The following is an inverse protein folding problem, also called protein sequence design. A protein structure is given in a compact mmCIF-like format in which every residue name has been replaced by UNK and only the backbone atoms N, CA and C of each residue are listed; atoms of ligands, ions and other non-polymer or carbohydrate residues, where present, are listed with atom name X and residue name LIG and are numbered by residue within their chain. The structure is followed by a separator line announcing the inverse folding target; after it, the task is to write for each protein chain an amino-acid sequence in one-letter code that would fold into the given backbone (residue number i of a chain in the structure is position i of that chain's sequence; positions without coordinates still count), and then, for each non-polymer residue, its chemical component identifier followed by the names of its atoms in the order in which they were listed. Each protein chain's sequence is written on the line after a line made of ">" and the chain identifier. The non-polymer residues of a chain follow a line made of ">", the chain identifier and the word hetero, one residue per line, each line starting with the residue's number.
data_IF_957886238398
#
_entry.id   IF_957886238398
#
_cell.length_a   1.000
_cell.length_b   1.000
_cell.length_c   1.000
_cell.angle_alpha   90.00
_cell.angle_beta   90.00
_cell.angle_gamma   90.00
#
_symmetry.space_group_name_H-M   'P 1'
#
loop_
_entity.id
_entity.type
_entity.pdbx_description
1 polymer ?
#
# COMPACT_ATOMS: atom_id res chain seq x y z
N UNK A 1 -21.26 -4.76 -27.28
CA UNK A 1 -21.99 -4.08 -26.37
C UNK A 1 -21.61 -2.26 -26.41
N UNK A 2 -22.13 -1.57 -26.60
CA UNK A 2 -22.04 -0.12 -26.48
C UNK A 2 -21.41 0.22 -25.20
N UNK A 3 -20.53 1.45 -24.79
CA UNK A 3 -20.58 2.31 -23.58
C UNK A 3 -21.69 2.66 -22.93
N UNK A 4 -22.29 2.98 -22.38
CA UNK A 4 -23.71 3.37 -22.06
C UNK A 4 -23.27 5.30 -21.76
N UNK A 5 -23.58 6.56 -22.44
CA UNK A 5 -23.43 7.42 -22.59
C UNK A 5 -23.24 7.96 -21.31
N UNK A 6 -23.60 7.67 -20.17
CA UNK A 6 -23.54 8.21 -18.47
C UNK A 6 -21.84 7.93 -18.28
N UNK A 7 -21.62 6.58 -18.44
CA UNK A 7 -20.18 6.27 -18.29
C UNK A 7 -18.98 7.07 -18.96
N UNK A 8 -19.20 7.24 -20.17
CA UNK A 8 -18.60 8.25 -20.72
C UNK A 8 -18.29 9.67 -20.24
N UNK A 9 -19.73 10.31 -19.67
CA UNK A 9 -19.98 11.16 -19.32
C UNK A 9 -19.21 11.50 -17.92
N UNK A 10 -19.40 10.66 -16.92
CA UNK A 10 -18.64 10.56 -15.89
C UNK A 10 -17.21 10.42 -16.05
N UNK A 11 -16.45 9.87 -17.06
CA UNK A 11 -15.31 9.79 -17.08
C UNK A 11 -14.82 11.30 -17.56
N UNK A 12 -15.50 11.57 -18.31
CA UNK A 12 -15.29 13.23 -18.80
C UNK A 12 -15.07 14.30 -17.46
N UNK A 13 -16.08 13.70 -16.21
CA UNK A 13 -16.14 14.75 -15.73
C UNK A 13 -14.74 14.42 -14.11
N UNK A 14 -15.04 12.97 -14.46
CA UNK A 14 -13.36 12.86 -13.34
C UNK A 14 -12.41 13.79 -14.06
N UNK A 15 -11.81 13.39 -15.11
CA UNK A 15 -11.05 14.21 -16.22
C UNK A 15 -11.08 15.71 -15.72
N UNK A 16 -11.92 16.58 -15.97
CA UNK A 16 -12.45 17.57 -15.97
C UNK A 16 -11.98 18.39 -14.18
N UNK A 17 -12.55 17.55 -13.41
CA UNK A 17 -12.13 18.05 -11.85
C UNK A 17 -10.35 17.19 -11.32
N UNK A 18 -9.90 16.86 -12.34
CA UNK A 18 -8.83 16.71 -11.97
C UNK A 18 -7.56 17.06 -12.51
N UNK A 19 -8.24 18.01 -14.32
CA UNK A 19 -7.43 19.08 -14.33
C UNK A 19 -7.96 20.38 -13.55
N UNK A 20 -8.73 20.45 -12.82
CA UNK A 20 -9.27 22.01 -11.72
C UNK A 20 -8.08 21.62 -10.81
N UNK A 21 -7.59 20.81 -10.36
CA UNK A 21 -6.79 20.93 -9.40
C UNK A 21 -5.17 21.52 -9.44
N UNK A 22 -5.06 22.45 -8.69
CA UNK A 22 -4.10 23.11 -8.99
C UNK A 22 -2.86 22.19 -9.05
N UNK A 23 -1.69 23.01 -9.99
CA UNK A 23 -0.44 21.90 -9.39
C UNK A 23 0.24 22.25 -8.47
N UNK A 24 1.25 21.13 -7.86
CA UNK A 24 1.81 21.15 -6.69
C UNK A 24 2.67 22.33 -6.61
N UNK A 25 3.09 23.13 -5.49
CA UNK A 25 4.02 23.91 -5.37
C UNK A 25 5.16 23.46 -4.90
N UNK A 26 6.30 23.59 -4.63
CA UNK A 26 7.31 23.35 -3.88
C UNK A 26 7.32 23.50 -2.29
N UNK A 27 7.24 22.34 -1.91
CA UNK A 27 7.46 22.53 -0.07
C UNK A 27 8.56 23.07 0.51
N UNK A 28 8.85 23.82 1.02
CA UNK A 28 9.45 24.34 2.40
C UNK A 28 10.33 23.07 3.20
N UNK A 29 9.61 22.06 3.57
CA UNK A 29 10.22 20.71 3.81
C UNK A 29 11.01 20.05 3.25
N UNK A 30 11.35 20.50 1.30
CA UNK A 30 12.43 19.17 0.62
C UNK A 30 13.10 20.55 0.40
N UNK A 31 13.36 21.65 0.64
CA UNK A 31 14.06 23.15 0.25
C UNK A 31 15.77 21.95 0.12
N UNK A 32 16.31 21.84 1.51
CA UNK A 32 17.61 21.18 1.27
C UNK A 32 18.40 19.80 0.71
N UNK A 33 17.11 19.01 0.25
CA UNK A 33 17.12 17.93 -0.39
C UNK A 33 17.78 18.46 -2.14
N UNK A 34 18.72 17.47 -2.56
CA UNK A 34 18.67 17.63 -4.18
C UNK A 34 17.56 16.76 -4.82
N UNK A 35 17.25 16.49 -5.93
CA UNK A 35 16.59 15.83 -6.75
C UNK A 35 17.07 14.48 -6.71
N UNK A 36 18.33 13.65 -6.71
CA UNK A 36 18.76 12.62 -6.82
C UNK A 36 18.01 12.21 -5.16
N UNK A 37 18.31 12.72 -3.88
CA UNK A 37 17.76 12.69 -2.47
C UNK A 37 16.25 12.22 -2.77
N UNK A 38 15.55 13.43 -3.62
CA UNK A 38 14.00 13.04 -3.45
C UNK A 38 13.82 11.62 -4.15
N UNK A 39 14.18 11.35 -5.36
CA UNK A 39 14.12 10.34 -6.33
C UNK A 39 14.05 8.69 -5.25
N UNK A 40 15.69 8.84 -4.47
CA UNK A 40 15.89 7.67 -3.48
C UNK A 40 14.72 7.69 -2.49
N UNK A 41 15.25 8.60 -1.36
CA UNK A 41 13.82 8.57 -0.56
C UNK A 41 12.40 8.18 -0.92
N UNK A 42 11.86 8.56 -2.20
CA UNK A 42 10.80 8.09 -3.22
C UNK A 42 10.47 6.55 -3.07
N UNK A 43 11.65 6.16 -3.59
CA UNK A 43 11.83 4.58 -3.93
C UNK A 43 11.95 3.94 -2.66
N UNK A 44 13.22 4.08 -1.69
CA UNK A 44 12.73 3.41 -0.27
C UNK A 44 11.67 3.19 0.23
N UNK A 45 10.77 4.33 0.83
CA UNK A 45 9.62 4.57 1.06
C UNK A 45 8.46 4.42 0.04
N UNK A 46 8.76 3.98 -1.03
CA UNK A 46 7.75 2.93 -1.94
C UNK A 46 8.02 1.60 -2.12
N UNK A 47 9.15 0.74 -1.69
CA UNK A 47 9.69 -0.25 -1.43
C UNK A 47 9.11 -0.79 -0.29
N UNK A 48 9.36 -0.17 0.93
CA UNK A 48 8.82 -0.24 2.20
C UNK A 48 7.11 -0.10 2.85
N UNK A 49 6.82 0.53 1.61
CA UNK A 49 5.16 0.74 2.12
C UNK A 49 4.47 -1.12 1.02
N UNK A 50 4.93 -0.91 0.56
CA UNK A 50 4.71 -2.54 -0.43
C UNK A 50 4.92 -3.43 0.53
N UNK A 51 6.00 -3.61 1.55
CA UNK A 51 6.18 -4.58 2.28
C UNK A 51 5.43 -4.16 3.42
N UNK A 52 5.21 -2.93 4.03
CA UNK A 52 3.99 -3.12 4.86
C UNK A 52 2.46 -3.42 4.54
N UNK A 53 1.82 -3.27 2.94
CA UNK A 53 0.86 -3.53 2.43
C UNK A 53 0.62 -4.72 2.13
N UNK A 54 1.86 -5.39 2.34
CA UNK A 54 2.07 -7.04 2.04
C UNK A 54 1.38 -7.47 3.57
N UNK A 55 2.42 -7.29 4.57
CA UNK A 55 2.01 -7.82 5.45
C UNK A 55 -0.03 -7.73 5.96
N UNK A 56 -0.12 -6.10 5.52
CA UNK A 56 -1.55 -6.15 5.77
C UNK A 56 -2.79 -6.86 5.49
N UNK A 57 -2.13 -7.36 4.51
CA UNK A 57 -3.17 -8.73 3.42
C UNK A 57 -3.15 -9.56 3.97
N UNK A 58 -1.84 -10.66 4.69
CA UNK A 58 -1.14 -11.37 5.17
C UNK A 58 -2.44 -11.53 6.68
N UNK A 59 -2.20 -10.57 7.35
CA UNK A 59 -3.22 -10.46 8.64
C UNK A 59 -4.50 -10.18 8.39
N UNK A 60 -4.84 -9.72 7.66
CA UNK A 60 -6.43 -9.62 6.66
C UNK A 60 -6.95 -10.99 6.76
N UNK A 61 -6.22 -11.84 5.82
CA UNK A 61 -6.20 -13.29 5.36
C UNK A 61 -6.48 -14.28 6.47
N UNK A 62 -5.71 -14.18 7.36
CA UNK A 62 -5.63 -14.71 8.29
C UNK A 62 -6.71 -14.47 9.25
N UNK A 63 -6.73 -13.19 9.80
CA UNK A 63 -8.65 -13.06 10.54
C UNK A 63 -9.75 -13.35 9.77
N UNK A 64 -9.62 -13.57 8.23
CA UNK A 64 -10.85 -14.05 7.53
C UNK A 64 -11.08 -15.61 7.82
N UNK A 65 -9.81 -16.58 7.87
CA UNK A 65 -9.79 -17.67 7.67
C UNK A 65 -9.86 -17.95 9.19
N UNK A 66 -9.22 -17.51 10.38
CA UNK A 66 -9.18 -17.52 11.75
C UNK A 66 -10.81 -17.64 12.09
N UNK A 67 -12.07 -16.31 11.07
CA UNK A 67 -13.08 -15.94 11.60
C UNK A 67 -14.33 -16.84 10.97
N UNK A 68 -14.36 -17.81 9.74
CA UNK A 68 -13.89 -19.01 9.34
C UNK A 68 -14.35 -19.89 10.00
N UNK A 69 -13.65 -20.42 10.90
CA UNK A 69 -13.62 -21.32 11.85
C UNK A 69 -12.58 -22.71 11.03
N UNK A 70 -11.74 -21.98 10.01
CA UNK A 70 -11.10 -22.96 9.13
C UNK A 70 -9.30 -22.97 9.85
N UNK A 71 -8.58 -24.12 9.80
CA UNK A 71 -7.69 -24.18 10.06
C UNK A 71 -6.58 -23.63 9.42
N UNK A 72 -5.41 -23.10 9.87
CA UNK A 72 -4.37 -22.67 8.91
C UNK A 72 -3.84 -23.10 8.06
N UNK A 73 -3.46 -24.54 8.43
CA UNK A 73 -3.08 -25.47 7.26
C UNK A 73 -3.95 -25.44 5.88
N UNK A 74 -4.87 -25.30 5.25
CA UNK A 74 -5.53 -25.35 4.47
C UNK A 74 -4.96 -24.36 3.01
N UNK A 75 -4.50 -24.36 2.39
CA UNK A 75 -3.17 -23.74 1.82
C UNK A 75 -4.31 -23.03 0.30
N UNK A 76 -5.01 -24.17 -0.26
CA UNK A 76 -5.74 -23.56 -1.28
C UNK A 76 -6.89 -22.56 -0.73
N UNK A 77 -7.56 -22.24 0.21
CA UNK A 77 -8.06 -21.99 0.90
C UNK A 77 -7.76 -20.50 1.35
N UNK A 78 -6.36 -20.52 1.63
CA UNK A 78 -5.59 -19.14 1.85
C UNK A 78 -5.17 -18.56 0.76
N UNK A 79 -5.21 -19.17 -0.74
CA UNK A 79 -4.65 -18.73 -1.87
C UNK A 79 -6.18 -18.03 -1.88
N UNK A 80 -7.36 -18.78 -1.84
CA UNK A 80 -8.98 -18.14 -2.10
C UNK A 80 -9.23 -16.69 -1.55
N UNK A 81 -8.93 -16.76 0.09
CA UNK A 81 -9.24 -15.55 0.84
C UNK A 81 -8.56 -14.37 0.32
N UNK A 82 -6.93 -14.77 -0.17
CA UNK A 82 -5.54 -13.51 -0.64
C UNK A 82 -6.61 -13.50 -2.34
N UNK A 83 -7.24 -13.92 -2.90
CA UNK A 83 -7.95 -13.87 -4.14
C UNK A 83 -9.58 -12.95 -4.39
N UNK A 84 -10.15 -12.97 -3.15
CA UNK A 84 -11.74 -12.58 -3.11
C UNK A 84 -12.20 -11.23 -2.90
N UNK A 85 -11.47 -10.53 -1.68
CA UNK A 85 -11.10 -8.89 -1.68
C UNK A 85 -11.07 -7.77 -2.62
N UNK A 86 -12.77 -7.36 -3.16
CA UNK A 86 -12.81 -6.76 -4.01
C UNK A 86 -12.07 -5.60 -4.96
N UNK A 87 -11.00 -5.30 -4.90
CA UNK A 87 -9.99 -4.01 -5.08
C UNK A 87 -8.83 -4.70 -5.99
N UNK A 88 -8.78 -6.02 -6.53
CA UNK A 88 -7.70 -6.96 -6.72
C UNK A 88 -6.83 -6.98 -8.11
N UNK A 89 -7.68 -6.17 -8.90
CA UNK A 89 -6.74 -6.66 -10.35
C UNK A 89 -5.14 -5.81 -11.21
N UNK A 90 -5.55 -4.59 -10.17
CA UNK A 90 -4.30 -3.49 -10.54
C UNK A 90 -2.88 -3.81 -9.10
N UNK A 91 -3.45 -3.96 -8.19
CA UNK A 91 -2.81 -3.91 -6.67
C UNK A 91 -1.91 -5.24 -6.41
N UNK A 92 -2.13 -6.85 -6.87
CA UNK A 92 -1.65 -8.17 -6.82
C UNK A 92 -0.74 -8.05 -8.20
N UNK A 93 -0.84 -7.67 -9.25
CA UNK A 93 0.12 -7.19 -10.39
C UNK A 93 1.69 -6.83 -9.55
N UNK A 94 1.84 -6.29 -8.66
CA UNK A 94 2.82 -5.32 -7.82
C UNK A 94 3.27 -5.68 -6.69
N UNK A 95 2.66 -7.05 -6.06
CA UNK A 95 3.31 -8.11 -4.99
C UNK A 95 4.93 -7.97 -5.25
N UNK A 96 5.95 -7.50 -5.60
CA UNK A 96 7.07 -8.37 -5.16
C UNK A 96 7.13 -9.34 -4.24
N UNK A 97 7.53 -10.40 -4.01
CA UNK A 97 7.43 -11.08 -3.07
C UNK A 97 8.47 -10.79 -2.29
N UNK A 98 8.41 -10.84 -1.18
CA UNK A 98 9.70 -9.90 -0.04
C UNK A 98 10.60 -11.52 0.27
N UNK A 99 11.39 -11.21 0.03
CA UNK A 99 12.21 -12.42 1.58
C UNK A 99 11.38 -12.60 2.53
N UNK A 100 11.71 -13.88 3.49
CA UNK A 100 11.08 -13.63 5.05
C UNK A 100 12.31 -12.61 6.13
N UNK A 101 13.25 -12.15 5.91
CA UNK A 101 14.06 -11.31 6.63
C UNK A 101 13.55 -9.56 6.18
N UNK A 102 12.82 -9.35 5.25
CA UNK A 102 12.18 -8.18 5.68
C UNK A 102 10.90 -7.87 6.07
N UNK A 103 10.58 -8.11 7.24
CA UNK A 103 9.51 -8.05 7.79
C UNK A 103 9.78 -6.25 8.88
N UNK A 104 8.97 -6.05 8.08
CA UNK A 104 8.56 -4.41 9.17
C UNK A 104 9.21 -4.49 10.88
N UNK A 105 9.34 -3.75 10.98
CA UNK A 105 9.70 -3.14 12.50
C UNK A 105 8.86 -3.52 13.20
N UNK A 106 7.25 -3.75 12.81
CA UNK A 106 5.98 -3.77 13.96
C UNK A 106 6.80 -5.01 14.85
N UNK A 107 6.42 -4.40 16.06
CA UNK A 107 7.05 -6.33 17.20
C UNK A 107 5.40 -7.02 16.92
N UNK A 108 6.09 -8.08 17.58
CA UNK A 108 4.71 -8.99 17.45
C UNK A 108 4.57 -10.03 16.63
N UNK A 109 5.03 -9.40 14.67
CA UNK A 109 4.66 -10.15 14.08
C UNK A 109 4.99 -12.01 13.73
N UNK A 110 5.89 -12.24 13.94
CA UNK A 110 6.72 -13.49 14.00
C UNK A 110 5.80 -14.36 15.36
N UNK A 111 5.85 -13.86 16.21
CA UNK A 111 5.29 -14.54 17.29
C UNK A 111 3.60 -14.95 16.75
N UNK A 112 2.57 -13.83 16.01
CA UNK A 112 1.68 -14.36 15.80
C UNK A 112 1.75 -15.20 14.77
N UNK A 113 1.94 -14.85 13.68
CA UNK A 113 2.38 -15.80 13.01
C UNK A 113 2.52 -17.37 13.64
N UNK A 114 3.54 -17.64 14.64
CA UNK A 114 3.82 -19.11 14.83
C UNK A 114 2.95 -19.68 15.71
N UNK A 115 1.81 -18.91 16.37
CA UNK A 115 0.69 -19.22 17.25
C UNK A 115 -0.26 -19.37 16.33
N UNK A 116 -0.94 -20.47 16.96
CA UNK A 116 -2.14 -21.13 16.02
C UNK A 116 -3.22 -20.99 17.84
N UNK A 117 -4.48 -20.32 17.36
CA UNK A 117 -5.46 -20.33 18.55
C UNK A 117 -5.72 -21.84 19.12
N UNK A 118 -5.82 -21.89 20.13
CA UNK A 118 -6.84 -22.92 20.31
C UNK A 118 -8.82 -22.47 20.47
N UNK A 119 -9.74 -23.19 20.55
CA UNK A 119 -10.80 -22.65 20.28
C UNK A 119 -11.42 -21.32 21.12
N UNK A 120 -11.21 -21.60 22.67
CA UNK A 120 -11.38 -20.63 23.83
C UNK A 120 -10.35 -19.95 23.49
N UNK A 121 -9.11 -19.73 23.20
CA UNK A 121 -8.44 -18.00 22.68
C UNK A 121 -8.52 -17.70 21.46
N UNK A 122 -9.70 -18.31 20.68
CA UNK A 122 -9.81 -17.69 19.29
C UNK A 122 -10.05 -15.63 19.22
N UNK A 123 -11.23 -15.75 20.21
CA UNK A 123 -11.57 -14.10 20.51
C UNK A 123 -10.04 -13.43 20.59
N UNK A 124 -9.71 -13.94 21.81
CA UNK A 124 -8.24 -13.19 22.21
C UNK A 124 -7.16 -13.04 21.15
N UNK A 125 -7.31 -13.89 20.11
CA UNK A 125 -6.51 -13.66 19.16
C UNK A 125 -7.10 -12.85 18.03
N UNK A 126 -8.14 -13.32 17.69
CA UNK A 126 -8.99 -12.50 16.81
C UNK A 126 -8.20 -10.78 17.02
N UNK A 127 -8.55 -10.58 18.16
CA UNK A 127 -8.67 -9.13 18.43
C UNK A 127 -7.03 -8.72 18.49
N UNK A 128 -5.98 -9.56 18.66
CA UNK A 128 -4.60 -9.24 18.27
C UNK A 128 -4.42 -9.10 17.08
N UNK A 129 -4.87 -9.55 15.72
CA UNK A 129 -4.72 -9.48 14.80
C UNK A 129 -5.43 -8.15 13.87
N UNK A 130 -6.73 -8.11 14.65
CA UNK A 130 -7.07 -6.89 14.43
C UNK A 130 -6.40 -5.36 14.94
N UNK A 131 -5.69 -5.51 15.84
CA UNK A 131 -5.05 -4.27 16.66
C UNK A 131 -3.69 -4.00 15.58
N UNK A 132 -2.92 -5.44 14.82
CA UNK A 132 -2.21 -5.52 14.32
C UNK A 132 -2.35 -4.98 12.88
N UNK A 133 -3.70 -5.32 12.12
CA UNK A 133 -4.34 -4.54 11.04
C UNK A 133 -4.25 -3.07 11.10
N UNK A 134 -4.70 -2.58 12.15
CA UNK A 134 -5.02 -1.20 12.34
C UNK A 134 -3.86 -0.65 12.44
N UNK A 135 -2.43 -1.04 12.88
CA UNK A 135 -1.70 -0.18 13.14
C UNK A 135 -0.77 -0.49 12.00
N UNK A 136 -0.84 -1.74 11.04
CA UNK A 136 -0.22 -1.66 9.81
C UNK A 136 -1.19 -1.09 9.10
N UNK A 137 -2.36 -0.63 9.30
CA UNK A 137 -3.40 0.53 8.24
C UNK A 137 -3.09 1.97 8.45
N UNK A 138 -2.21 1.97 9.71
CA UNK A 138 -2.11 3.65 10.28
C UNK A 138 -0.82 3.85 9.74
N UNK A 139 0.04 3.19 9.87
CA UNK A 139 1.17 3.13 9.27
C UNK A 139 1.45 3.43 7.75
N UNK A 140 0.57 2.32 7.16
CA UNK A 140 0.42 3.01 5.81
C UNK A 140 0.09 4.04 5.18
N UNK A 141 -0.98 4.46 5.67
CA UNK A 141 -1.61 5.91 5.86
C UNK A 141 -0.80 6.67 5.95
N UNK A 142 0.17 6.95 6.94
CA UNK A 142 1.49 7.67 6.92
C UNK A 142 2.67 7.78 6.00
N UNK A 143 2.92 6.53 5.47
CA UNK A 143 3.61 5.96 4.32
C UNK A 143 3.33 6.79 3.01
N UNK A 144 2.22 6.59 2.22
CA UNK A 144 1.42 7.20 1.23
C UNK A 144 1.53 8.88 1.59
N UNK A 145 1.19 9.12 2.83
CA UNK A 145 1.20 10.80 3.16
C UNK A 145 2.93 11.18 2.40
N UNK A 146 3.42 10.53 2.78
CA UNK A 146 4.79 10.81 2.69
C UNK A 146 5.34 10.89 1.68
N UNK A 147 5.06 9.58 0.50
CA UNK A 147 5.27 9.32 -0.53
C UNK A 147 4.49 10.34 -1.48
N UNK A 148 3.67 10.64 -0.97
CA UNK A 148 2.40 11.85 -1.83
C UNK A 148 3.09 13.05 -1.74
N UNK A 149 3.61 13.34 -0.30
CA UNK A 149 4.26 14.86 -0.65
C UNK A 149 5.80 14.81 -1.23
N UNK A 150 6.62 13.76 -1.21
CA UNK A 150 7.94 13.92 -2.32
C UNK A 150 7.48 13.81 -3.66
N UNK A 151 6.42 13.08 -4.27
CA UNK A 151 5.74 13.36 -5.43
C UNK A 151 5.29 14.23 -6.11
N UNK A 152 4.80 14.98 -5.05
CA UNK A 152 4.35 16.27 -5.00
C UNK A 152 6.04 17.77 -5.73
N UNK A 153 6.51 17.01 -4.86
CA UNK A 153 7.82 18.13 -4.63
C UNK A 153 8.67 17.62 -6.01
N UNK A 154 8.89 16.80 -6.69
CA UNK A 154 9.46 15.85 -7.63
C UNK A 154 8.51 17.11 -9.03
N UNK A 155 6.92 16.96 -9.12
CA UNK A 155 6.26 17.32 -10.01
C UNK A 155 6.72 18.91 -10.05
N UNK A 156 6.83 19.60 -8.93
CA UNK A 156 6.76 20.84 -8.89
C UNK A 156 8.01 20.87 -9.10
N UNK A 157 9.23 20.35 -9.11
CA UNK A 157 10.35 20.23 -9.47
C UNK A 157 10.41 20.62 -11.17
N UNK A 158 10.18 19.32 -11.47
CA UNK A 158 10.17 19.19 -13.15
C UNK A 158 9.21 20.61 -13.95
N UNK A 159 8.79 20.47 -12.96
CA UNK A 159 7.31 21.77 -13.94
C UNK A 159 8.18 23.13 -14.21
N UNK A 160 8.98 23.30 -13.11
CA UNK A 160 10.04 24.42 -12.49
C UNK A 160 11.33 24.47 -14.02
N UNK A 161 11.66 23.08 -13.99
CA UNK A 161 12.89 22.63 -14.90
C UNK A 161 12.08 21.33 -15.70
N UNK A 162 11.73 21.30 -16.62
CA UNK A 162 11.96 20.29 -17.59
C UNK A 162 12.80 19.38 -18.05
N UNK A 163 14.31 20.33 -17.67
CA UNK A 163 15.39 19.03 -18.29
C UNK A 163 15.81 18.41 -17.15
N UNK A 164 15.38 18.61 -15.90
CA UNK A 164 15.46 17.46 -14.55
C UNK A 164 15.04 16.14 -15.32
N UNK A 165 14.18 15.81 -16.19
CA UNK A 165 13.37 14.59 -16.54
C UNK A 165 13.91 13.67 -16.97
N UNK A 166 15.21 14.43 -18.12
CA UNK A 166 16.32 13.78 -18.76
C UNK A 166 17.35 13.12 -18.08
N UNK A 167 17.71 13.67 -16.59
CA UNK A 167 18.28 12.51 -15.80
C UNK A 167 17.84 11.73 -15.57
N UNK A 168 16.79 11.30 -15.85
CA UNK A 168 16.37 9.67 -15.45
C UNK A 168 15.81 8.65 -16.79
N UNK A 169 17.04 9.23 -17.35
CA UNK A 169 16.90 7.97 -18.71
C UNK A 169 18.28 7.74 -18.30
N UNK A 170 18.53 6.73 -18.92
CA UNK A 170 19.70 6.07 -19.10
C UNK A 170 20.68 6.25 -20.18
#
# INVERSE_FOLDING_TARGET
>A
MPESADAAQQRAQRKKARLAVPPPEPSEEFSDYTLAELRRLRAELTDYETRVSYWRRLVQARTDLARAGQQPEDRDRLAHALADAPSRGRRIANLDLFPSDTTPPLPELNELWESAPRADELDDYLDRLERIERDLSSHRRALHQRIDALHNELIARYRADPTLALSALP
#
